data_IF_881352366702
#
_entry.id   IF_881352366702
#
_cell.length_a   1.000
_cell.length_b   1.000
_cell.length_c   1.000
_cell.angle_alpha   90.00
_cell.angle_beta   90.00
_cell.angle_gamma   90.00
#
_symmetry.space_group_name_H-M   'P 1'
#
loop_
_entity.id
_entity.type
_entity.pdbx_description
1 polymer ?
#
# COMPACT_ATOMS: atom_id res chain seq x y z
N UNK A 1 27.32 -13.21 11.47
CA UNK A 1 26.23 -12.43 11.54
C UNK A 1 26.27 -10.83 11.58
N UNK A 2 27.41 -10.70 12.63
CA UNK A 2 28.39 -9.61 12.58
C UNK A 2 29.13 -9.15 11.65
N UNK A 3 29.59 -9.82 10.75
CA UNK A 3 30.11 -9.31 9.17
C UNK A 3 28.77 -8.58 8.47
N UNK A 4 27.65 -9.14 8.60
CA UNK A 4 26.61 -8.92 7.82
C UNK A 4 25.78 -7.55 8.46
N UNK A 5 26.21 -7.16 9.19
CA UNK A 5 26.29 -6.00 10.25
C UNK A 5 24.16 -6.00 11.21
N UNK A 6 24.72 -6.72 11.46
CA UNK A 6 23.24 -7.75 12.61
C UNK A 6 23.60 -7.38 13.60
N UNK A 7 23.75 -6.35 14.38
CA UNK A 7 23.91 -6.17 15.93
C UNK A 7 22.58 -6.52 17.19
N UNK A 8 23.74 -7.69 17.58
CA UNK A 8 22.34 -8.47 19.55
C UNK A 8 22.87 -9.40 19.17
N UNK A 9 22.92 -9.35 21.11
CA UNK A 9 23.27 -10.74 21.96
C UNK A 9 22.24 -11.59 20.88
N UNK A 10 22.96 -12.75 20.48
CA UNK A 10 21.72 -14.03 20.26
C UNK A 10 20.77 -13.98 19.20
N UNK A 11 21.07 -13.71 18.23
CA UNK A 11 19.97 -13.64 17.28
C UNK A 11 20.19 -14.74 16.32
N UNK A 12 20.26 -16.08 17.17
CA UNK A 12 19.92 -17.44 16.82
C UNK A 12 19.09 -17.66 15.68
N UNK A 13 18.77 -18.20 14.52
CA UNK A 13 17.82 -18.69 13.41
C UNK A 13 17.37 -19.59 14.11
N UNK A 14 16.13 -20.21 14.30
CA UNK A 14 15.31 -21.37 14.65
C UNK A 14 14.50 -21.85 13.67
N UNK A 15 15.12 -22.93 13.23
CA UNK A 15 13.75 -23.49 11.95
C UNK A 15 12.59 -24.56 12.71
N UNK A 16 12.63 -24.85 13.93
CA UNK A 16 12.02 -25.39 13.95
C UNK A 16 11.33 -25.03 16.27
N UNK A 17 10.44 -25.47 15.91
CA UNK A 17 9.96 -25.18 17.41
C UNK A 17 10.38 -26.57 17.92
N UNK A 18 10.45 -26.88 19.74
CA UNK A 18 10.90 -28.22 20.59
C UNK A 18 9.84 -29.61 20.49
N UNK A 19 8.89 -28.99 19.72
CA UNK A 19 7.57 -30.29 19.03
C UNK A 19 8.04 -30.48 17.66
N UNK A 20 9.07 -29.93 17.12
CA UNK A 20 9.12 -30.52 15.55
C UNK A 20 8.48 -29.84 14.59
N UNK A 21 7.36 -28.52 15.06
CA UNK A 21 6.65 -28.05 14.26
C UNK A 21 7.66 -26.80 13.18
N UNK A 22 7.29 -26.84 12.09
CA UNK A 22 8.47 -25.51 11.29
C UNK A 22 7.61 -24.12 11.94
N UNK A 23 8.71 -23.03 11.85
CA UNK A 23 8.70 -21.74 12.36
C UNK A 23 8.23 -21.01 11.10
N UNK A 24 8.19 -20.02 11.03
CA UNK A 24 7.32 -18.98 9.39
C UNK A 24 8.90 -19.03 8.55
N UNK A 25 10.00 -18.67 9.38
CA UNK A 25 11.20 -18.45 9.08
C UNK A 25 11.86 -20.01 7.97
N UNK A 26 11.27 -20.81 8.48
CA UNK A 26 11.57 -21.89 7.87
C UNK A 26 10.43 -22.18 6.68
N UNK A 27 9.47 -22.03 6.99
CA UNK A 27 8.28 -21.82 6.00
C UNK A 27 8.78 -20.66 4.22
N UNK A 28 9.05 -19.70 4.93
CA UNK A 28 9.60 -18.93 3.90
C UNK A 28 10.67 -19.19 3.07
N UNK A 29 11.72 -19.90 3.83
CA UNK A 29 12.38 -20.66 3.13
C UNK A 29 12.30 -21.24 1.70
N UNK A 30 11.98 -22.10 2.40
CA UNK A 30 11.20 -23.24 1.33
C UNK A 30 10.09 -22.89 0.32
N UNK A 31 8.74 -21.67 0.43
CA UNK A 31 8.47 -20.79 -0.25
C UNK A 31 9.66 -19.96 -1.17
N UNK A 32 10.22 -19.50 -0.77
CA UNK A 32 11.26 -18.86 -2.16
C UNK A 32 12.43 -19.36 -2.78
N UNK A 33 12.84 -20.84 -1.96
CA UNK A 33 13.33 -21.51 -2.87
C UNK A 33 12.13 -22.19 -4.10
N UNK A 34 11.14 -22.62 -3.65
CA UNK A 34 9.97 -23.38 -4.77
C UNK A 34 9.33 -22.02 -5.51
N UNK A 35 9.75 -20.56 -5.07
CA UNK A 35 9.80 -19.50 -5.99
C UNK A 35 10.14 -19.10 -6.81
N UNK A 36 11.32 -19.63 -6.72
CA UNK A 36 12.97 -19.51 -7.91
C UNK A 36 12.76 -20.37 -8.81
N UNK A 37 12.41 -22.11 -8.59
CA UNK A 37 12.14 -22.73 -9.94
C UNK A 37 11.07 -21.97 -10.46
N UNK A 38 10.13 -21.53 -10.74
CA UNK A 38 9.31 -20.91 -11.08
C UNK A 38 9.49 -19.61 -11.70
N UNK A 39 10.64 -18.10 -11.39
CA UNK A 39 10.36 -17.25 -11.85
C UNK A 39 12.32 -17.08 -11.33
N UNK A 40 12.79 -16.15 -11.84
CA UNK A 40 14.13 -15.35 -12.18
C UNK A 40 14.22 -14.60 -11.09
N UNK A 41 12.68 -13.55 -10.76
CA UNK A 41 12.73 -12.41 -9.72
C UNK A 41 11.54 -12.58 -8.81
N UNK A 42 11.94 -12.29 -7.45
CA UNK A 42 10.54 -12.09 -6.59
C UNK A 42 10.53 -10.48 -5.91
N UNK A 43 9.34 -9.92 -5.81
CA UNK A 43 9.25 -9.03 -5.06
C UNK A 43 8.50 -9.17 -3.98
N UNK A 44 9.35 -8.92 -2.72
CA UNK A 44 8.13 -8.76 -1.37
C UNK A 44 7.90 -7.55 -0.92
N UNK A 45 6.41 -7.27 -0.42
CA UNK A 45 6.01 -5.63 0.05
C UNK A 45 5.37 -6.70 1.29
N UNK A 46 6.00 -5.52 2.48
CA UNK A 46 5.81 -6.06 3.72
C UNK A 46 5.79 -4.57 3.95
N UNK A 47 5.33 -5.12 5.40
CA UNK A 47 5.28 -3.92 6.80
C UNK A 47 7.08 -3.70 7.45
N UNK A 48 7.02 -2.20 7.84
CA UNK A 48 8.73 -2.04 8.10
C UNK A 48 9.23 -3.44 9.48
N UNK A 49 8.03 -3.29 10.18
CA UNK A 49 8.12 -4.50 11.50
C UNK A 49 8.93 -5.74 11.04
N UNK A 50 8.80 -6.14 9.37
CA UNK A 50 9.19 -7.59 8.90
C UNK A 50 10.63 -7.19 8.41
N UNK A 51 11.43 -6.04 8.26
CA UNK A 51 12.75 -6.00 8.41
C UNK A 51 13.89 -6.88 8.53
N UNK A 52 14.05 -6.90 9.88
CA UNK A 52 14.91 -7.76 10.75
C UNK A 52 14.13 -9.86 9.94
N UNK A 53 13.75 -10.14 9.79
CA UNK A 53 12.59 -11.30 9.44
C UNK A 53 13.66 -11.08 8.10
N UNK A 54 12.96 -10.60 7.18
CA UNK A 54 13.33 -10.65 5.75
C UNK A 54 14.72 -10.41 5.50
N UNK A 55 15.64 -9.82 6.52
CA UNK A 55 17.08 -9.99 6.60
C UNK A 55 17.82 -11.31 6.85
N UNK A 56 17.13 -11.89 7.47
CA UNK A 56 17.44 -13.66 7.74
C UNK A 56 17.06 -14.01 7.13
N UNK A 57 15.71 -13.88 6.22
CA UNK A 57 15.80 -14.58 4.95
C UNK A 57 16.43 -14.91 4.07
N UNK A 58 17.08 -13.59 3.90
CA UNK A 58 17.90 -13.38 2.59
C UNK A 58 19.59 -13.92 3.29
N UNK A 59 20.21 -13.60 4.38
CA UNK A 59 21.41 -14.44 4.50
C UNK A 59 20.79 -15.90 4.61
N UNK A 60 19.67 -17.01 5.05
CA UNK A 60 19.54 -18.13 4.83
C UNK A 60 19.30 -19.02 3.25
N UNK A 61 18.81 -17.68 2.64
CA UNK A 61 18.72 -18.33 0.87
C UNK A 61 20.03 -17.78 0.15
N UNK A 62 21.10 -16.93 0.54
CA UNK A 62 22.34 -16.54 -0.04
C UNK A 62 23.47 -18.15 1.09
N UNK A 63 23.39 -18.58 1.91
CA UNK A 63 23.99 -19.70 2.40
C UNK A 63 23.39 -20.83 1.57
N UNK A 64 22.07 -21.07 1.19
CA UNK A 64 21.67 -22.37 0.07
C UNK A 64 22.02 -22.04 -1.15
N UNK A 65 22.65 -20.84 -1.74
CA UNK A 65 22.88 -20.44 -2.62
C UNK A 65 22.00 -20.12 -3.92
N UNK A 66 20.88 -19.79 -2.81
CA UNK A 66 19.39 -19.65 -3.96
C UNK A 66 19.64 -17.87 -4.32
N UNK A 67 18.38 -17.76 -5.39
CA UNK A 67 18.25 -15.90 -5.71
C UNK A 67 17.06 -15.95 -4.45
N UNK A 68 17.56 -14.46 -4.35
CA UNK A 68 16.70 -13.39 -3.40
C UNK A 68 15.74 -12.72 -3.88
N UNK A 69 14.52 -12.56 -2.80
CA UNK A 69 13.81 -11.63 -3.24
C UNK A 69 14.20 -10.32 -2.91
N UNK A 70 13.98 -9.42 -3.78
CA UNK A 70 13.88 -7.70 -3.87
C UNK A 70 13.11 -7.60 -2.90
N UNK A 71 13.16 -6.78 -1.64
CA UNK A 71 12.14 -5.95 -0.43
C UNK A 71 11.93 -4.63 -0.18
N UNK A 72 10.34 -4.68 -0.53
CA UNK A 72 9.89 -3.42 -0.59
C UNK A 72 8.98 -2.98 0.70
N UNK A 73 9.25 -2.21 2.07
CA UNK A 73 8.77 -1.73 3.07
C UNK A 73 7.87 -0.86 3.01
N UNK A 74 6.93 -0.89 3.57
CA UNK A 74 6.28 0.25 3.76
C UNK A 74 6.10 0.81 5.30
N UNK A 75 6.05 1.74 5.70
CA UNK A 75 6.10 2.27 6.78
C UNK A 75 4.34 2.48 7.50
N UNK A 76 4.41 2.05 9.15
CA UNK A 76 2.70 2.37 9.65
C UNK A 76 2.43 3.64 9.05
N UNK A 77 0.81 3.18 8.88
CA UNK A 77 -0.16 4.33 8.92
C UNK A 77 -0.69 4.35 9.95
N UNK A 78 -0.85 5.98 10.36
CA UNK A 78 -1.51 5.96 11.56
C UNK A 78 -2.79 6.83 11.30
N UNK A 79 -4.28 6.55 11.72
CA UNK A 79 -5.16 6.99 12.02
C UNK A 79 -5.36 8.63 13.12
N UNK A 80 -6.01 9.20 12.77
CA UNK A 80 -6.26 10.13 13.42
C UNK A 80 -6.90 9.68 15.06
N UNK A 81 -6.58 9.67 15.89
CA UNK A 81 -7.16 9.41 17.28
C UNK A 81 -6.15 8.12 17.71
N UNK A 82 -5.01 8.11 17.34
CA UNK A 82 -3.44 7.38 17.74
C UNK A 82 -3.51 6.09 17.24
N UNK A 83 -2.42 5.02 17.85
CA UNK A 83 -2.39 3.48 16.94
C UNK A 83 -3.58 2.59 17.79
N UNK A 84 -3.73 1.95 16.80
CA UNK A 84 -4.72 1.12 16.79
C UNK A 84 -4.13 -0.28 17.56
N UNK A 85 -5.52 -0.16 19.02
CA UNK A 85 -5.03 -1.09 20.17
C UNK A 85 -6.07 -1.71 20.64
N UNK A 86 -6.15 -3.40 20.08
CA UNK A 86 -6.88 -4.21 20.28
C UNK A 86 -7.55 -4.46 22.23
N UNK A 87 -6.43 -4.14 23.01
CA UNK A 87 -6.31 -3.79 24.27
C UNK A 87 -7.08 -2.65 24.54
N UNK A 88 -7.89 -1.50 24.00
CA UNK A 88 -8.40 -0.24 24.34
C UNK A 88 -9.25 -0.17 23.35
N UNK A 89 -9.67 -1.38 22.55
CA UNK A 89 -10.67 -1.44 21.57
C UNK A 89 -10.84 -0.68 20.21
N UNK A 90 -9.84 -0.11 20.10
CA UNK A 90 -9.14 0.73 18.89
C UNK A 90 -9.03 0.14 17.85
N UNK A 91 -9.85 -0.65 16.95
CA UNK A 91 -9.36 -1.49 16.10
C UNK A 91 -10.20 -0.72 15.15
N UNK A 92 -9.29 -0.27 13.83
CA UNK A 92 -10.01 -0.16 12.35
C UNK A 92 -10.12 -0.63 11.66
N UNK A 93 -10.95 -1.57 11.11
CA UNK A 93 -11.03 -2.33 9.95
C UNK A 93 -10.85 -1.32 8.46
N UNK A 94 -9.96 -2.22 7.29
CA UNK A 94 -9.78 -1.73 6.05
C UNK A 94 -10.80 -1.37 5.33
N UNK A 95 -12.08 -2.19 5.46
CA UNK A 95 -13.44 -2.26 4.96
C UNK A 95 -14.17 -1.29 5.86
N UNK A 96 -14.23 -1.24 6.65
CA UNK A 96 -14.83 0.04 7.71
C UNK A 96 -14.53 1.33 7.24
N UNK A 97 -12.56 1.89 6.72
CA UNK A 97 -12.02 2.88 6.13
C UNK A 97 -12.38 2.85 5.03
N UNK A 98 -12.85 1.95 3.78
CA UNK A 98 -13.22 1.90 2.35
C UNK A 98 -14.57 2.52 2.57
N UNK A 99 -15.45 1.60 2.95
CA UNK A 99 -17.12 2.36 3.61
C UNK A 99 -17.21 3.80 4.10
N UNK A 100 -16.48 4.44 5.17
CA UNK A 100 -16.44 5.77 5.36
C UNK A 100 -15.75 6.25 4.30
N UNK A 101 -14.86 6.50 3.41
CA UNK A 101 -14.59 7.49 2.56
C UNK A 101 -15.52 7.48 1.28
N UNK A 102 -16.05 6.09 1.26
CA UNK A 102 -17.08 6.21 -0.46
C UNK A 102 -18.16 7.41 0.20
N UNK A 103 -18.49 6.76 1.66
CA UNK A 103 -19.51 7.74 2.21
C UNK A 103 -19.49 8.96 2.09
N UNK A 104 -18.37 9.69 2.74
CA UNK A 104 -17.64 10.67 2.36
C UNK A 104 -17.53 11.66 1.44
N UNK A 105 -17.37 10.24 0.13
CA UNK A 105 -17.15 11.14 -1.00
C UNK A 105 -18.45 10.96 -1.36
N UNK A 106 -19.36 10.58 -1.33
CA UNK A 106 -20.82 10.82 -1.98
C UNK A 106 -21.38 12.14 -1.27
N UNK A 107 -21.51 12.38 0.03
CA UNK A 107 -22.00 13.24 0.61
C UNK A 107 -20.99 14.50 0.43
N UNK A 108 -20.05 14.44 -0.41
CA UNK A 108 -19.75 15.80 -1.28
C UNK A 108 -20.26 15.84 -2.02
N UNK A 109 -21.22 15.25 -2.94
CA UNK A 109 -21.74 15.32 -4.07
C UNK A 109 -23.10 15.80 -4.08
N UNK A 110 -23.38 16.20 -2.90
CA UNK A 110 -24.71 16.62 -2.52
C UNK A 110 -25.41 17.35 -3.27
N UNK A 111 -24.89 18.71 -3.76
CA UNK A 111 -24.81 19.96 -4.28
C UNK A 111 -25.07 19.69 -5.67
N UNK A 112 -24.69 18.60 -6.26
CA UNK A 112 -24.18 18.09 -7.79
C UNK A 112 -25.58 17.59 -8.74
N UNK A 113 -25.94 18.37 -9.40
CA UNK A 113 -26.83 18.25 -10.39
C UNK A 113 -26.73 16.60 -10.76
N UNK A 114 -26.95 15.74 -10.63
CA UNK A 114 -26.73 14.29 -10.86
C UNK A 114 -27.82 13.28 -10.36
N UNK A 115 -28.12 11.93 -10.96
CA UNK A 115 -28.63 10.69 -10.19
C UNK A 115 -27.93 10.47 -9.11
N UNK A 116 -28.74 9.78 -8.32
CA UNK A 116 -28.07 9.39 -6.96
C UNK A 116 -27.40 7.54 -7.45
N UNK A 117 -27.67 7.20 -8.83
CA UNK A 117 -27.15 6.12 -9.39
C UNK A 117 -25.64 6.80 -9.41
N UNK A 118 -25.69 7.46 -10.32
CA UNK A 118 -24.48 8.24 -11.04
C UNK A 118 -23.27 8.64 -10.19
N UNK A 119 -24.10 9.39 -8.96
CA UNK A 119 -23.21 9.75 -7.44
C UNK A 119 -22.36 8.65 -6.75
N UNK A 120 -23.80 7.39 -6.56
CA UNK A 120 -22.80 6.22 -5.94
C UNK A 120 -21.96 6.08 -6.90
N UNK A 121 -21.57 5.50 -7.96
CA UNK A 121 -20.66 5.20 -8.83
C UNK A 121 -19.49 6.08 -9.01
N UNK A 122 -19.67 7.73 -8.74
CA UNK A 122 -18.63 8.44 -8.80
C UNK A 122 -18.23 8.06 -7.65
N UNK A 123 -18.71 8.54 -6.03
CA UNK A 123 -17.98 8.38 -5.32
C UNK A 123 -17.47 7.25 -4.80
N UNK A 124 -17.79 6.33 -4.98
CA UNK A 124 -16.77 4.74 -5.30
C UNK A 124 -15.20 4.95 -5.66
N UNK A 125 -15.94 5.42 -6.94
CA UNK A 125 -14.21 5.92 -7.37
C UNK A 125 -13.79 6.86 -7.04
N UNK A 126 -13.50 7.97 -6.62
CA UNK A 126 -13.31 8.97 -5.84
C UNK A 126 -12.78 8.25 -4.49
N UNK A 127 -13.73 7.69 -3.76
CA UNK A 127 -13.37 7.18 -2.40
C UNK A 127 -12.05 6.11 -2.41
N UNK A 128 -12.01 5.32 -3.07
CA UNK A 128 -11.40 4.10 -3.45
C UNK A 128 -10.01 4.80 -3.79
N UNK A 129 -10.38 5.68 -5.02
CA UNK A 129 -9.32 6.25 -5.53
C UNK A 129 -8.43 7.04 -4.80
N UNK A 130 -8.77 8.13 -3.76
CA UNK A 130 -8.55 8.93 -2.65
C UNK A 130 -7.39 7.93 -2.01
N UNK A 131 -7.94 7.14 -1.48
CA UNK A 131 -7.40 5.87 -0.46
C UNK A 131 -5.93 5.55 -1.36
N UNK A 132 -5.87 4.91 -2.65
CA UNK A 132 -5.07 4.55 -3.20
C UNK A 132 -3.90 5.17 -3.43
N UNK A 133 -4.50 6.44 -3.90
CA UNK A 133 -3.63 7.66 -4.11
C UNK A 133 -2.83 8.41 -2.58
N UNK A 134 -3.36 7.88 -1.68
CA UNK A 134 -2.51 8.47 -0.11
C UNK A 134 -1.42 7.99 0.21
N UNK A 135 -1.73 6.35 -0.33
CA UNK A 135 -0.68 5.25 0.29
C UNK A 135 0.17 5.17 -1.02
N UNK A 136 0.19 5.72 -2.40
CA UNK A 136 0.53 5.92 -3.29
C UNK A 136 2.12 7.13 -3.43
N UNK A 137 1.73 8.12 -3.09
CA UNK A 137 2.33 9.53 -3.18
C UNK A 137 2.90 10.27 -1.99
N UNK A 138 3.21 8.59 -1.01
CA UNK A 138 3.95 8.87 0.42
C UNK A 138 5.28 7.86 -0.05
N UNK A 139 6.16 8.05 0.37
CA UNK A 139 7.48 6.84 0.33
C UNK A 139 7.28 5.93 0.86
N UNK A 140 7.47 4.71 0.82
CA UNK A 140 7.47 3.72 1.57
C UNK A 140 8.09 3.20 2.62
N UNK A 141 9.02 4.20 2.60
CA UNK A 141 9.90 4.46 4.26
C UNK A 141 9.11 5.36 5.24
N UNK A 142 8.45 6.17 4.75
CA UNK A 142 7.78 7.21 5.57
C UNK A 142 6.26 6.86 5.94
N UNK A 143 5.92 6.49 7.42
CA UNK A 143 5.10 6.54 7.83
C UNK A 143 4.24 7.69 8.42
N UNK A 144 2.93 7.95 7.81
CA UNK A 144 2.02 9.11 7.61
C UNK A 144 0.58 8.75 8.36
N UNK A 145 0.08 10.05 8.71
CA UNK A 145 -1.01 10.03 9.66
C UNK A 145 -2.59 10.33 8.34
N UNK A 146 -3.41 9.05 8.28
CA UNK A 146 -4.35 8.94 7.19
C UNK A 146 -5.83 10.10 7.27
N UNK A 147 -5.87 10.62 6.63
CA UNK A 147 -6.97 11.69 6.77
C UNK A 147 -8.23 11.60 5.84
N UNK A 148 -9.41 11.32 5.83
CA UNK A 148 -10.36 11.53 4.90
C UNK A 148 -10.38 12.53 4.35
N UNK A 149 -10.51 13.71 5.21
CA UNK A 149 -10.82 14.96 4.42
C UNK A 149 -9.36 15.47 3.58
N UNK A 150 -7.92 15.18 4.16
CA UNK A 150 -7.48 15.72 3.04
C UNK A 150 -7.28 14.50 1.73
N UNK A 151 -7.69 13.57 2.12
CA UNK A 151 -7.76 12.39 1.17
C UNK A 151 -8.69 12.94 0.11
N UNK A 152 -9.62 13.42 0.58
CA UNK A 152 -11.00 13.61 -0.37
C UNK A 152 -10.80 15.36 -0.89
N UNK A 153 -9.23 16.21 -0.36
CA UNK A 153 -9.84 17.50 -1.24
C UNK A 153 -9.22 17.53 -2.56
N UNK A 154 -10.25 18.75 -2.91
CA UNK A 154 -10.16 19.12 -4.66
C UNK A 154 -8.81 19.83 -4.50
N UNK A 155 -8.08 20.28 -4.02
CA UNK A 155 -6.61 21.24 -3.57
C UNK A 155 -5.41 20.36 -3.79
N UNK A 156 -4.44 20.91 -4.24
CA UNK A 156 -3.06 20.49 -4.34
C UNK A 156 -2.93 18.92 -4.73
N UNK A 157 -2.34 18.13 -3.80
CA UNK A 157 -1.54 16.79 -4.38
C UNK A 157 -2.60 15.30 -3.58
N UNK A 158 -3.88 15.69 -4.43
CA UNK A 158 -4.79 14.38 -4.33
C UNK A 158 -5.59 13.64 -5.32
N UNK A 159 -6.60 12.61 -5.34
CA UNK A 159 -6.68 12.18 -6.22
C UNK A 159 -7.77 13.06 -6.95
N UNK A 160 -9.14 13.59 -6.18
CA UNK A 160 -9.98 14.48 -6.56
C UNK A 160 -9.36 15.36 -7.16
N UNK A 161 -8.40 15.95 -7.07
CA UNK A 161 -7.63 17.29 -7.83
C UNK A 161 -7.41 16.71 -8.99
N UNK A 162 -6.83 15.61 -9.15
CA UNK A 162 -6.66 14.71 -10.54
C UNK A 162 -7.45 14.23 -11.33
N UNK A 163 -8.57 13.81 -10.85
CA UNK A 163 -9.50 13.75 -11.70
C UNK A 163 -10.68 14.61 -12.17
N UNK A 164 -10.59 15.57 -11.15
CA UNK A 164 -11.41 17.00 -11.82
C UNK A 164 -10.52 17.61 -12.95
N UNK A 165 -8.98 17.56 -12.96
CA UNK A 165 -8.19 18.14 -13.82
C UNK A 165 -7.95 17.70 -15.23
N UNK A 166 -8.08 15.79 -14.97
CA UNK A 166 -8.33 14.90 -16.19
C UNK A 166 -10.27 15.50 -16.82
N UNK A 167 -11.01 15.62 -16.47
CA UNK A 167 -12.29 15.64 -16.41
C UNK A 167 -12.05 16.98 -17.38
N UNK A 168 -11.47 18.22 -16.79
CA UNK A 168 -11.50 19.67 -17.30
C UNK A 168 -10.94 19.29 -18.64
N UNK A 169 -9.81 18.91 -18.45
CA UNK A 169 -9.06 18.29 -20.07
C UNK A 169 -9.71 18.01 -20.94
N UNK A 170 -10.36 16.69 -20.66
CA UNK A 170 -11.66 15.90 -21.57
C UNK A 170 -12.59 17.07 -21.90
N UNK A 171 -13.07 17.62 -21.18
CA UNK A 171 -14.35 19.05 -21.40
C UNK A 171 -13.73 19.83 -22.56
N UNK A 172 -12.64 20.62 -22.57
CA UNK A 172 -11.97 21.56 -23.35
C UNK A 172 -11.73 20.57 -24.34
N UNK A 173 -11.12 19.26 -24.66
CA UNK A 173 -10.94 19.08 -26.51
C UNK A 173 -12.08 18.52 -26.73
N UNK A 174 -13.02 18.18 -26.29
CA UNK A 174 -14.67 18.08 -26.68
C UNK A 174 -15.40 19.17 -27.63
N UNK A 175 -15.02 20.11 -26.50
CA UNK A 175 -15.20 21.51 -26.93
C UNK A 175 -15.02 21.76 -28.17
N UNK A 176 -13.29 21.37 -28.21
CA UNK A 176 -12.74 22.46 -29.22
C UNK A 176 -13.03 21.73 -30.99
N UNK A 177 -13.15 20.26 -30.53
CA UNK A 177 -14.00 19.74 -32.00
C UNK A 177 -13.11 19.27 -32.86
N UNK A 178 -11.28 19.88 -32.57
CA UNK A 178 -10.49 18.71 -33.21
C UNK A 178 -9.44 18.45 -32.97
N UNK A 179 -8.74 17.36 -33.46
CA UNK A 179 -7.77 16.35 -33.35
C UNK A 179 -6.61 17.01 -32.22
N UNK A 180 -6.25 16.71 -31.22
CA UNK A 180 -5.22 16.90 -30.57
C UNK A 180 -3.64 16.35 -31.58
N UNK A 181 -2.74 17.73 -31.30
CA UNK A 181 -1.82 17.69 -32.54
C UNK A 181 -0.76 16.39 -31.88
N UNK A 182 -0.65 15.66 -32.83
CA UNK A 182 0.46 14.27 -31.90
C UNK A 182 1.37 14.79 -31.36
N UNK A 183 2.23 14.47 -30.05
CA UNK A 183 3.24 14.85 -29.62
C UNK A 183 3.80 14.27 -30.32
N UNK A 184 4.81 15.46 -30.84
CA UNK A 184 6.42 16.02 -31.72
C UNK A 184 7.36 14.84 -30.50
N UNK A 185 7.67 13.44 -30.76
CA UNK A 185 8.53 13.11 -29.99
C UNK A 185 9.85 13.77 -30.48
#
# INVERSE_FOLDING_TARGET
MEDKNIAGRNQKFFFTRNNGLSLYTTRDIAYHLNKFKRSERALNILGEDHKLQSTLLNIALDELKSSKPDNLFYSFVNLPGGKMSTRAGRVVYLDDMMNQIVTSSFERLDDVEMSDSEKHILSEKIGIGSLRYNILKVQPEKGFTFSIEDALSIQGDSAPFAMYSHARMCSILDRYGAEVPALEN
#
